data_IF_367556121419
#
_entry.id   IF_367556121419
#
_cell.length_a   1.000
_cell.length_b   1.000
_cell.length_c   1.000
_cell.angle_alpha   90.00
_cell.angle_beta   90.00
_cell.angle_gamma   90.00
#
_symmetry.space_group_name_H-M   'P 1'
#
loop_
_entity.id
_entity.type
_entity.pdbx_description
1 polymer ?
#
# COMPACT_ATOMS: atom_id res chain seq x y z
N UNK A 1 -11.14 -7.18 34.36
CA UNK A 1 -10.83 -8.43 33.67
C UNK A 1 -9.25 -8.15 33.33
N UNK A 2 -8.18 -8.78 34.51
CA UNK A 2 -7.04 -8.84 33.93
C UNK A 2 -6.23 -9.26 32.76
N UNK A 3 -6.87 -10.14 31.89
CA UNK A 3 -6.99 -10.77 30.87
C UNK A 3 -7.60 -9.48 29.76
N UNK A 4 -8.21 -8.64 29.91
CA UNK A 4 -8.40 -7.72 29.00
C UNK A 4 -7.52 -6.03 29.47
N UNK A 5 -6.40 -6.91 30.33
CA UNK A 5 -5.19 -5.10 30.07
C UNK A 5 -4.06 -5.83 29.37
N UNK A 6 -3.75 -6.42 28.82
CA UNK A 6 -2.84 -7.16 27.67
C UNK A 6 -2.55 -6.16 26.87
N UNK A 7 -1.77 -5.37 26.25
CA UNK A 7 -1.63 -4.96 25.03
C UNK A 7 -2.20 -5.23 23.89
N UNK A 8 -2.58 -6.38 23.66
CA UNK A 8 -3.21 -6.82 22.36
C UNK A 8 -4.24 -6.91 22.87
N UNK A 9 -4.98 -6.94 23.69
CA UNK A 9 -6.52 -7.24 23.77
C UNK A 9 -7.45 -5.67 23.55
N UNK A 10 -6.60 -4.70 23.17
CA UNK A 10 -7.25 -3.41 22.77
C UNK A 10 -6.62 -2.45 22.06
N UNK A 11 -7.65 -2.04 20.96
CA UNK A 11 -7.50 -1.30 19.84
C UNK A 11 -6.27 -0.53 20.12
N UNK A 12 -6.22 0.48 21.48
CA UNK A 12 -5.80 1.66 21.70
C UNK A 12 -4.20 1.30 21.81
N UNK A 13 -4.05 -0.13 22.39
CA UNK A 13 -2.65 -0.71 22.56
C UNK A 13 -2.56 -0.87 21.87
N UNK A 14 -3.53 -2.05 20.59
CA UNK A 14 -2.78 -2.23 19.21
C UNK A 14 -1.88 -1.09 18.06
N UNK A 15 -2.95 -0.05 18.16
CA UNK A 15 -2.93 0.94 17.45
C UNK A 15 -1.33 1.53 17.86
N UNK A 16 -1.08 1.64 19.47
CA UNK A 16 -0.17 2.29 19.59
C UNK A 16 1.28 1.38 19.05
N UNK A 17 1.02 -0.14 19.52
CA UNK A 17 2.36 -0.98 18.79
C UNK A 17 2.57 -0.78 17.49
N UNK A 18 1.48 -0.81 16.44
CA UNK A 18 1.49 -0.60 15.21
C UNK A 18 2.40 0.60 15.20
N UNK A 19 2.02 1.39 15.44
CA UNK A 19 2.79 2.99 15.63
C UNK A 19 4.41 3.04 16.07
N UNK A 20 4.20 2.48 16.89
CA UNK A 20 5.16 2.86 17.49
C UNK A 20 6.64 1.39 17.61
N UNK A 21 6.23 0.25 17.40
CA UNK A 21 7.30 -0.45 17.06
C UNK A 21 7.37 -1.07 16.03
N UNK A 22 6.29 -0.89 14.90
CA UNK A 22 6.33 -1.10 13.57
C UNK A 22 6.58 -0.35 12.70
N UNK A 23 5.84 0.67 12.71
CA UNK A 23 6.66 1.92 12.14
C UNK A 23 7.43 2.68 12.54
N UNK A 24 7.77 2.41 13.63
CA UNK A 24 8.90 2.86 14.74
C UNK A 24 8.94 4.84 14.26
N UNK A 25 7.41 5.16 14.79
CA UNK A 25 6.51 6.69 13.97
C UNK A 25 6.24 7.18 15.66
N UNK A 26 6.44 8.87 15.65
CA UNK A 26 5.86 9.76 16.82
C UNK A 26 4.65 9.47 16.50
N UNK A 27 3.85 9.97 16.98
CA UNK A 27 2.29 10.21 17.09
C UNK A 27 1.95 11.32 16.02
N UNK A 28 2.98 12.16 15.68
CA UNK A 28 3.16 13.65 15.01
C UNK A 28 3.01 12.97 13.68
N UNK A 29 4.52 12.15 13.36
CA UNK A 29 5.01 11.64 12.24
C UNK A 29 3.31 10.27 11.40
N UNK A 30 3.07 10.02 12.27
CA UNK A 30 1.78 8.74 12.24
C UNK A 30 0.75 9.60 11.92
N UNK A 31 0.50 10.71 12.33
CA UNK A 31 -0.86 11.58 11.61
C UNK A 31 -0.52 12.27 10.59
N UNK A 32 0.96 12.69 10.41
CA UNK A 32 1.02 13.37 8.67
C UNK A 32 1.09 12.16 7.89
N UNK A 33 1.71 11.06 8.46
CA UNK A 33 1.50 9.84 7.37
C UNK A 33 0.26 9.10 7.02
N UNK A 34 -1.11 9.25 7.62
CA UNK A 34 -2.26 8.88 7.29
C UNK A 34 -2.80 10.14 7.32
N UNK A 35 -2.73 11.21 7.50
CA UNK A 35 -3.53 12.62 7.51
C UNK A 35 -4.65 11.81 9.07
N UNK A 36 -4.49 11.77 10.03
CA UNK A 36 -5.52 11.75 10.96
C UNK A 36 -5.06 12.76 11.43
N UNK A 37 -5.99 13.66 12.47
CA UNK A 37 -5.24 14.59 13.45
C UNK A 37 -4.82 14.05 14.24
N UNK A 38 -3.82 14.68 14.74
CA UNK A 38 -2.97 14.27 15.70
C UNK A 38 -3.77 14.28 16.74
N UNK A 39 -5.20 14.77 17.34
CA UNK A 39 -5.83 14.94 18.48
C UNK A 39 -6.31 14.22 18.20
N UNK A 40 -6.73 13.38 17.07
CA UNK A 40 -7.62 11.99 17.12
C UNK A 40 -6.59 11.02 17.31
N UNK A 41 -5.40 10.92 16.81
CA UNK A 41 -4.33 9.83 17.18
C UNK A 41 -4.09 9.79 18.70
N UNK A 42 -4.07 10.77 19.46
CA UNK A 42 -4.11 11.00 20.60
C UNK A 42 -5.25 10.16 21.43
N UNK A 43 -6.58 10.56 21.06
CA UNK A 43 -7.57 9.84 21.63
C UNK A 43 -7.78 8.72 21.26
N UNK A 44 -7.51 8.21 20.30
CA UNK A 44 -7.72 7.00 19.89
C UNK A 44 -6.36 5.70 20.94
N UNK A 45 -5.26 6.15 20.94
CA UNK A 45 -4.36 5.68 21.50
C UNK A 45 -4.61 5.76 23.29
N UNK A 46 -5.37 7.15 23.63
CA UNK A 46 -5.78 7.17 25.18
C UNK A 46 -7.08 6.23 25.73
N UNK A 47 -7.45 5.83 24.42
CA UNK A 47 -9.08 5.25 24.87
C UNK A 47 -9.87 6.09 25.24
N UNK A 48 -10.05 7.04 24.58
CA UNK A 48 -11.41 8.08 24.39
C UNK A 48 -11.61 8.34 24.02
N UNK A 49 -11.32 7.71 22.69
CA UNK A 49 -12.65 7.34 21.58
C UNK A 49 -11.99 5.85 20.76
N UNK A 50 -12.94 5.41 19.65
CA UNK A 50 -12.82 4.94 18.77
C UNK A 50 -12.04 5.20 17.06
N UNK A 51 -11.49 4.70 16.91
CA UNK A 51 -10.86 5.50 15.44
C UNK A 51 -12.72 4.99 14.36
N UNK A 52 -12.77 6.37 13.86
CA UNK A 52 -13.95 6.10 12.54
C UNK A 52 -13.60 5.03 11.60
N UNK A 53 -14.45 5.29 10.66
CA UNK A 53 -14.56 4.04 9.36
C UNK A 53 -13.53 4.89 8.70
N UNK A 54 -13.66 6.18 8.90
CA UNK A 54 -12.80 7.21 7.84
C UNK A 54 -11.33 7.24 8.58
N UNK A 55 -10.90 7.09 9.69
CA UNK A 55 -9.38 7.25 10.36
C UNK A 55 -9.03 5.31 9.77
N UNK A 56 -9.85 4.67 10.06
CA UNK A 56 -9.75 2.99 9.67
C UNK A 56 -9.18 3.01 8.72
N UNK A 57 -9.80 3.67 7.63
CA UNK A 57 -8.98 3.40 6.28
C UNK A 57 -7.95 4.23 6.38
N UNK A 58 -7.86 5.18 6.94
CA UNK A 58 -6.42 6.14 6.45
C UNK A 58 -5.34 5.30 7.45
N UNK A 59 -5.55 4.69 8.32
CA UNK A 59 -4.86 4.26 9.32
C UNK A 59 -4.51 2.52 8.76
N UNK A 60 -5.39 2.33 7.87
CA UNK A 60 -4.52 1.02 7.18
C UNK A 60 -3.74 1.64 5.73
N UNK A 61 -3.88 2.33 5.51
CA UNK A 61 -3.45 2.93 4.13
C UNK A 61 -1.85 2.52 4.66
N UNK A 62 -1.09 2.35 5.98
CA UNK A 62 0.47 2.12 6.82
C UNK A 62 0.37 0.60 6.37
N UNK A 63 -0.74 0.36 6.13
CA UNK A 63 -0.07 -1.32 5.96
C UNK A 63 -0.74 -2.33 7.40
N UNK A 64 -1.43 -1.92 8.05
CA UNK A 64 -2.06 -2.87 9.28
C UNK A 64 -2.97 -3.43 8.70
N UNK A 65 -3.29 -4.26 9.10
CA UNK A 65 -4.44 -5.45 8.91
C UNK A 65 -5.58 -4.79 9.77
N UNK A 66 -6.74 -4.22 9.36
CA UNK A 66 -8.25 -4.25 10.16
C UNK A 66 -8.46 -5.12 11.05
N UNK A 67 -9.07 -6.03 10.40
CA UNK A 67 -8.84 -6.97 11.38
C UNK A 67 -8.27 -7.27 12.77
N UNK A 68 -6.66 -7.47 12.53
CA UNK A 68 -6.44 -7.42 13.78
C UNK A 68 -5.71 -6.25 14.51
N UNK A 69 -6.71 -5.43 13.92
CA UNK A 69 -6.40 -4.10 14.69
C UNK A 69 -7.66 -3.99 15.57
N UNK A 70 -8.61 -4.21 14.84
CA UNK A 70 -9.70 -4.15 15.99
C UNK A 70 -10.07 -5.68 16.74
N UNK A 71 -9.29 -6.60 16.27
CA UNK A 71 -10.16 -7.73 17.32
C UNK A 71 -8.98 -8.33 17.71
N UNK A 72 -7.79 -8.55 17.30
CA UNK A 72 -6.53 -8.13 18.05
C UNK A 72 -6.27 -10.06 17.23
N UNK A 73 -7.10 -10.71 16.05
CA UNK A 73 -6.77 -11.89 15.64
C UNK A 73 -6.46 -11.49 14.52
N UNK A 74 -5.25 -12.75 14.14
CA UNK A 74 -4.73 -12.57 12.51
C UNK A 74 -3.43 -12.05 12.59
N UNK A 75 -2.70 -11.48 11.74
CA UNK A 75 -1.77 -10.90 11.57
C UNK A 75 -1.74 -9.92 11.22
N UNK A 76 -1.08 -8.64 12.27
CA UNK A 76 -0.68 -7.55 12.86
C UNK A 76 -0.85 -7.07 10.67
N UNK A 77 0.08 -7.31 9.84
CA UNK A 77 0.16 -7.08 8.79
C UNK A 77 -0.43 -7.20 7.20
N UNK A 78 -1.28 -6.15 7.13
CA UNK A 78 -2.28 -6.46 6.23
C UNK A 78 -1.68 -7.53 5.04
N UNK A 79 -2.36 -8.14 4.22
CA UNK A 79 -1.93 -8.19 2.84
C UNK A 79 -1.36 -7.58 2.19
N UNK A 80 -0.24 -7.55 1.79
CA UNK A 80 -0.03 -6.67 0.51
C UNK A 80 -0.33 -6.69 -0.57
N UNK A 81 -0.51 -6.04 -1.18
CA UNK A 81 -1.40 -5.67 -2.64
C UNK A 81 -0.33 -6.37 -3.70
N UNK A 82 0.88 -6.52 -3.01
CA UNK A 82 2.32 -7.18 -3.86
C UNK A 82 2.68 -8.60 -3.91
N UNK A 83 1.61 -9.31 -3.45
CA UNK A 83 1.47 -10.89 -3.69
C UNK A 83 1.25 -11.15 -2.65
N UNK A 84 -0.09 -10.99 -1.51
CA UNK A 84 -0.16 -11.44 -0.70
C UNK A 84 -1.42 -12.86 -1.13
N UNK A 85 -1.67 -12.53 -2.08
CA UNK A 85 -2.93 -13.46 -2.42
C UNK A 85 -1.85 -14.11 -3.85
N UNK A 86 -2.84 -15.43 -3.82
CA UNK A 86 -2.03 -16.25 -5.06
C UNK A 86 -2.36 -15.75 -6.20
N UNK A 87 -3.99 -14.97 -6.36
CA UNK A 87 -4.25 -14.74 -7.47
C UNK A 87 -3.34 -13.40 -8.08
N UNK A 88 -3.59 -12.55 -7.19
CA UNK A 88 -2.71 -11.16 -7.03
C UNK A 88 -1.38 -11.38 -7.67
N UNK A 89 -0.82 -12.39 -7.12
CA UNK A 89 0.70 -12.52 -7.22
C UNK A 89 0.74 -12.65 -8.95
N UNK A 90 0.02 -13.84 -9.42
CA UNK A 90 0.05 -14.44 -10.35
C UNK A 90 -0.75 -13.03 -11.31
N UNK A 91 -1.39 -12.56 -11.29
CA UNK A 91 -1.69 -11.55 -12.07
C UNK A 91 -0.55 -9.75 -12.09
N UNK A 92 -0.13 -9.83 -11.11
CA UNK A 92 0.99 -8.92 -11.19
C UNK A 92 2.34 -9.79 -11.92
N UNK A 93 2.60 -10.81 -11.87
CA UNK A 93 3.71 -11.43 -12.21
C UNK A 93 3.06 -11.89 -13.62
N UNK A 94 2.15 -12.04 -14.30
CA UNK A 94 1.39 -12.05 -15.76
C UNK A 94 1.77 -10.61 -16.35
N UNK A 95 1.45 -9.39 -15.80
CA UNK A 95 1.42 -8.09 -16.32
C UNK A 95 3.77 -8.13 -16.46
N UNK A 96 4.38 -8.06 -15.50
CA UNK A 96 5.67 -8.18 -15.96
C UNK A 96 6.21 -9.09 -17.07
N UNK A 97 5.85 -10.03 -17.04
CA UNK A 97 5.74 -10.86 -17.88
C UNK A 97 6.13 -10.67 -19.36
N UNK A 98 4.36 -9.96 -19.64
CA UNK A 98 3.96 -8.99 -20.81
C UNK A 98 5.52 -8.07 -21.44
N UNK A 99 5.23 -7.67 -20.41
CA UNK A 99 6.71 -6.17 -19.82
C UNK A 99 7.37 -6.74 -20.39
N UNK A 100 8.25 -7.25 -20.06
CA UNK A 100 9.37 -8.26 -20.37
C UNK A 100 9.32 -8.67 -21.63
N UNK A 101 8.23 -9.49 -22.17
CA UNK A 101 7.92 -10.24 -23.25
C UNK A 101 8.36 -9.15 -24.18
N UNK A 102 7.66 -7.94 -24.32
CA UNK A 102 7.56 -6.46 -24.84
C UNK A 102 9.23 -5.45 -25.55
N UNK A 103 9.57 -5.95 -24.02
CA UNK A 103 10.82 -5.61 -23.99
C UNK A 103 12.21 -6.74 -24.88
N UNK A 104 11.67 -7.87 -24.86
CA UNK A 104 12.34 -8.99 -25.04
C UNK A 104 12.40 -8.86 -26.79
N UNK A 105 11.25 -8.57 -27.20
CA UNK A 105 10.84 -8.30 -28.52
C UNK A 105 11.67 -7.11 -29.05
N UNK A 106 11.57 -5.91 -28.23
CA UNK A 106 12.11 -4.87 -29.29
C UNK A 106 14.06 -5.20 -29.24
N UNK A 107 14.24 -6.32 -27.81
CA UNK A 107 15.77 -6.55 -27.74
C UNK A 107 16.36 -7.45 -28.89
N UNK A 108 15.44 -8.10 -29.20
CA UNK A 108 15.55 -9.15 -29.98
C UNK A 108 15.57 -8.89 -31.40
N UNK A 109 15.08 -7.48 -32.30
CA UNK A 109 14.96 -7.09 -33.02
C UNK A 109 17.00 -6.01 -33.19
N UNK A 110 17.30 -6.42 -34.88
CA UNK A 110 18.39 -5.37 -34.78
C UNK A 110 18.23 -4.18 -34.15
N UNK A 111 19.71 -3.45 -33.88
CA UNK A 111 19.66 -1.90 -33.21
C UNK A 111 18.76 -0.99 -34.32
N UNK A 112 18.88 -0.98 -36.05
CA UNK A 112 18.78 -0.52 -36.71
C UNK A 112 16.78 -0.57 -36.80
N UNK A 113 16.49 -1.25 -36.73
CA UNK A 113 15.29 -1.97 -36.67
C UNK A 113 14.35 -1.82 -35.20
N UNK A 114 15.06 -1.92 -33.81
CA UNK A 114 14.53 -1.49 -33.00
C UNK A 114 14.57 -0.06 -32.93
N UNK A 115 15.24 0.63 -33.52
CA UNK A 115 15.13 2.57 -33.49
C UNK A 115 13.64 2.76 -33.99
N UNK A 116 13.98 1.76 -35.40
CA UNK A 116 12.83 2.51 -35.96
C UNK A 116 11.22 1.78 -35.27
N UNK A 117 11.33 0.91 -34.78
CA UNK A 117 10.27 0.58 -34.03
C UNK A 117 9.78 1.62 -32.73
N UNK A 118 10.76 1.53 -32.00
CA UNK A 118 10.59 2.62 -31.32
C UNK A 118 9.84 4.12 -31.92
N UNK A 119 10.81 4.61 -32.69
CA UNK A 119 10.23 5.96 -33.26
C UNK A 119 8.62 5.63 -34.03
N UNK A 120 8.06 5.03 -34.33
CA UNK A 120 7.41 4.41 -34.52
C UNK A 120 5.93 4.11 -33.49
N UNK A 121 6.60 3.94 -32.49
CA UNK A 121 5.58 4.15 -31.65
C UNK A 121 5.42 5.33 -30.76
N UNK A 122 6.92 6.28 -30.83
CA UNK A 122 7.25 7.32 -30.41
C UNK A 122 6.41 8.56 -31.34
N UNK A 123 6.50 8.53 -32.16
CA UNK A 123 5.65 8.90 -33.62
C UNK A 123 3.84 9.12 -33.43
N UNK A 124 3.48 8.10 -33.43
CA UNK A 124 1.68 7.36 -32.52
C UNK A 124 1.74 8.23 -31.77
N UNK A 125 2.88 8.05 -30.49
CA UNK A 125 2.55 8.66 -29.17
C UNK A 125 2.40 10.70 -29.23
N UNK A 126 3.52 11.08 -30.03
CA UNK A 126 3.25 12.05 -30.31
C UNK A 126 2.39 12.89 -30.86
N UNK A 127 2.11 12.43 -31.92
CA UNK A 127 0.76 12.52 -32.94
C UNK A 127 -0.78 12.41 -31.98
N UNK A 128 -0.74 11.51 -31.23
CA UNK A 128 -1.78 11.77 -30.19
C UNK A 128 -2.24 12.35 -29.50
N UNK A 129 -0.48 12.99 -28.97
CA UNK A 129 -0.69 14.09 -27.77
C UNK A 129 -0.61 15.17 -28.13
N UNK A 130 -0.43 15.37 -29.90
CA UNK A 130 -0.54 16.78 -29.88
C UNK A 130 -1.54 16.87 -30.90
N UNK A 131 -3.10 15.94 -30.67
CA UNK A 131 -3.87 15.71 -31.36
C UNK A 131 -4.04 15.98 -32.65
N UNK A 132 -3.13 15.50 -34.06
CA UNK A 132 -2.97 15.47 -34.76
C UNK A 132 -3.58 14.35 -35.69
N UNK A 133 -3.55 13.61 -34.58
CA UNK A 133 -4.04 11.80 -34.95
C UNK A 133 -5.44 11.59 -34.84
#
# INVERSE_FOLDING_TARGET
MLLNSTPENDIAARLRLWRKDVLEMTQVRFAEATGVHLSAIRKYEGRHSVPSGESLLAIASTGVDLHWLLTGKGDMRAPSNNGDSDAKTEADAELVRRLMAIEGLLSGIQDDKRSAVLEEIFSIVKETERGCF
#
